data_IF_165508502868
#
_entry.id   IF_165508502868
#
_cell.length_a   1.000
_cell.length_b   1.000
_cell.length_c   1.000
_cell.angle_alpha   90.00
_cell.angle_beta   90.00
_cell.angle_gamma   90.00
#
_symmetry.space_group_name_H-M   'P 1'
#
loop_
_entity.id
_entity.type
_entity.pdbx_description
1 polymer ?
#
# COMPACT_ATOMS: atom_id res chain seq x y z
N UNK A 1 9.79 -14.16 -2.82
CA UNK A 1 10.36 -13.79 -1.42
C UNK A 1 11.56 -14.30 -1.14
N UNK A 2 11.71 -15.63 -1.07
CA UNK A 2 12.80 -16.90 -0.37
C UNK A 2 14.31 -16.91 -1.29
N UNK A 3 14.17 -16.42 -2.67
CA UNK A 3 15.39 -16.37 -3.34
C UNK A 3 15.68 -14.96 -4.08
N UNK A 4 14.47 -14.01 -4.14
CA UNK A 4 14.18 -12.62 -4.91
C UNK A 4 15.36 -11.39 -3.54
N UNK A 5 14.53 -11.96 -2.31
CA UNK A 5 15.00 -11.01 -1.40
C UNK A 5 16.24 -11.19 -0.68
N UNK A 6 16.91 -9.97 -0.96
CA UNK A 6 18.22 -10.21 0.10
C UNK A 6 18.60 -9.00 1.19
N UNK A 7 19.31 -9.42 2.28
CA UNK A 7 19.66 -8.96 3.46
C UNK A 7 20.73 -7.86 3.07
N UNK A 8 21.33 -7.76 2.14
CA UNK A 8 22.29 -6.57 1.88
C UNK A 8 22.64 -7.79 0.32
N UNK A 9 23.52 -6.50 -0.44
CA UNK A 9 23.71 -6.56 -1.83
C UNK A 9 25.42 -7.13 -1.78
N UNK A 10 26.48 -7.36 -0.59
CA UNK A 10 27.67 -7.24 -0.92
C UNK A 10 28.17 -8.50 -2.04
N UNK A 11 28.99 -8.79 -2.72
CA UNK A 11 29.04 -9.83 -3.29
C UNK A 11 28.17 -9.75 -4.43
N UNK A 12 26.78 -9.53 -4.61
CA UNK A 12 26.08 -9.33 -5.60
C UNK A 12 26.30 -8.55 -6.97
N UNK A 13 26.47 -9.19 -8.11
CA UNK A 13 26.93 -9.12 -9.11
C UNK A 13 25.71 -8.10 -9.94
N UNK A 14 25.92 -6.99 -10.73
CA UNK A 14 24.72 -6.51 -11.30
C UNK A 14 26.08 -5.52 -12.54
N UNK A 15 25.54 -5.51 -13.61
CA UNK A 15 26.32 -4.87 -14.76
C UNK A 15 25.21 -3.91 -15.40
N UNK A 16 24.01 -3.96 -14.73
CA UNK A 16 23.11 -2.87 -15.20
C UNK A 16 23.65 -1.66 -14.83
N UNK A 17 22.01 -1.10 -14.44
CA UNK A 17 21.78 0.56 -13.39
C UNK A 17 21.95 -0.04 -12.12
N UNK A 18 22.78 0.58 -11.19
CA UNK A 18 22.44 0.33 -9.92
C UNK A 18 21.55 1.40 -9.48
N UNK A 19 20.67 0.89 -8.51
CA UNK A 19 19.62 1.32 -7.61
C UNK A 19 19.86 1.28 -5.93
N UNK A 20 20.26 0.27 -6.00
CA UNK A 20 20.68 -0.17 -4.17
C UNK A 20 22.11 -1.06 -4.00
N UNK A 21 23.16 0.08 -3.15
CA UNK A 21 24.17 -0.84 -3.15
C UNK A 21 25.09 -1.35 -1.75
N UNK A 22 25.33 -2.51 -1.68
CA UNK A 22 25.83 -2.42 -0.02
C UNK A 22 25.28 -3.37 0.80
N UNK A 23 25.18 -2.34 1.91
CA UNK A 23 24.25 -2.82 2.89
C UNK A 23 22.94 -2.81 2.89
N UNK A 24 22.64 -2.50 1.80
CA UNK A 24 21.13 -2.58 1.64
C UNK A 24 20.33 -3.22 0.84
N UNK A 25 19.20 -3.83 1.76
CA UNK A 25 18.34 -4.82 1.50
C UNK A 25 17.36 -4.60 0.08
N UNK A 26 17.50 -5.61 -0.29
CA UNK A 26 16.72 -5.09 -2.04
C UNK A 26 15.83 -6.54 -2.33
N UNK A 27 14.70 -6.23 -3.24
CA UNK A 27 14.32 -7.62 -3.98
C UNK A 27 14.56 -7.28 -5.31
N UNK A 28 15.37 -8.15 -6.10
CA UNK A 28 16.61 -8.70 -7.64
C UNK A 28 15.11 -9.40 -8.10
N UNK A 29 14.89 -8.81 -9.42
CA UNK A 29 13.99 -9.05 -10.43
C UNK A 29 13.76 -10.53 -10.41
N UNK A 30 15.04 -10.94 -10.62
CA UNK A 30 15.47 -12.87 -11.16
C UNK A 30 16.74 -13.03 -10.24
N UNK A 31 16.42 -14.53 -9.43
CA UNK A 31 17.65 -15.45 -9.13
C UNK A 31 17.47 -16.95 -9.69
N UNK A 32 18.71 -17.29 -9.80
CA UNK A 32 19.20 -18.43 -10.01
C UNK A 32 19.50 -19.50 -8.91
N UNK A 33 18.71 -19.35 -8.64
CA UNK A 33 19.26 -20.23 -6.80
C UNK A 33 19.49 -21.32 -7.01
N UNK A 34 19.48 -22.44 -8.38
CA UNK A 34 19.92 -23.73 -8.31
C UNK A 34 21.11 -23.18 -9.85
N UNK A 35 21.68 -22.72 -9.78
CA UNK A 35 22.62 -22.61 -11.25
C UNK A 35 20.75 -22.55 -12.28
N UNK A 36 21.74 -22.87 -13.43
CA UNK A 36 21.11 -22.37 -14.42
C UNK A 36 20.61 -21.17 -15.47
N UNK A 37 21.11 -20.04 -15.08
CA UNK A 37 20.91 -18.90 -15.71
C UNK A 37 21.60 -19.22 -16.90
N UNK A 38 20.47 -18.94 -18.11
CA UNK A 38 20.72 -18.69 -19.51
C UNK A 38 21.94 -18.01 -19.97
N UNK A 39 22.63 -18.48 -21.14
CA UNK A 39 23.35 -17.74 -21.56
C UNK A 39 23.10 -16.10 -21.76
N UNK A 40 21.49 -15.84 -22.42
CA UNK A 40 20.97 -14.89 -22.87
C UNK A 40 19.78 -14.56 -21.32
N UNK A 41 20.19 -14.19 -20.22
CA UNK A 41 18.85 -14.24 -18.78
C UNK A 41 17.77 -13.19 -19.68
N UNK A 42 16.87 -13.08 -18.70
CA UNK A 42 15.79 -11.57 -18.68
C UNK A 42 16.58 -10.44 -18.70
N UNK A 43 16.24 -9.22 -19.61
CA UNK A 43 16.62 -7.92 -19.13
C UNK A 43 16.91 -7.76 -18.12
N UNK A 44 17.46 -6.66 -17.94
CA UNK A 44 17.18 -6.74 -15.96
C UNK A 44 16.77 -7.57 -14.84
N UNK A 45 17.59 -8.68 -15.29
CA UNK A 45 17.30 -9.50 -14.35
C UNK A 45 17.78 -9.66 -12.87
N UNK A 46 18.98 -8.62 -13.00
CA UNK A 46 19.42 -8.39 -11.59
C UNK A 46 19.11 -6.92 -10.91
N UNK A 47 18.74 -6.12 -11.77
CA UNK A 47 18.60 -5.25 -11.17
C UNK A 47 18.15 -5.30 -9.93
N UNK A 48 17.52 -3.55 -9.50
CA UNK A 48 16.60 -3.73 -8.20
C UNK A 48 15.76 -2.40 -8.53
N UNK A 49 14.50 -2.65 -8.84
CA UNK A 49 13.79 -1.67 -9.26
C UNK A 49 12.22 -1.20 -8.49
N UNK A 50 12.34 -0.53 -7.73
CA UNK A 50 11.30 -0.21 -6.85
C UNK A 50 9.74 -0.07 -6.93
N UNK A 51 9.36 0.00 -8.23
CA UNK A 51 8.12 -0.11 -8.93
C UNK A 51 7.85 -1.53 -8.71
N UNK A 52 8.78 -2.60 -9.71
CA UNK A 52 8.75 -3.96 -9.23
C UNK A 52 8.62 -4.64 -7.68
N UNK A 53 9.55 -4.04 -6.87
CA UNK A 53 9.33 -4.51 -5.83
C UNK A 53 8.30 -4.06 -5.19
N UNK A 54 7.06 -2.82 -5.43
CA UNK A 54 6.53 -2.56 -4.51
C UNK A 54 5.65 -3.54 -5.27
N UNK A 55 5.06 -4.11 -6.12
CA UNK A 55 4.26 -4.83 -6.98
C UNK A 55 4.32 -6.11 -6.52
N UNK A 56 5.53 -6.62 -6.35
CA UNK A 56 5.54 -8.06 -5.67
C UNK A 56 5.11 -8.19 -3.46
N UNK A 57 6.01 -6.73 -3.43
CA UNK A 57 5.04 -6.49 -2.24
C UNK A 57 3.49 -6.60 -1.99
N UNK A 58 3.31 -5.45 -2.59
CA UNK A 58 1.74 -5.57 -2.43
C UNK A 58 0.91 -6.65 -2.57
N UNK A 59 1.56 -7.82 -3.71
CA UNK A 59 0.55 -8.96 -4.15
C UNK A 59 1.13 -10.05 -3.01
N UNK A 60 2.27 -9.53 -2.19
CA UNK A 60 2.60 -10.35 -1.10
C UNK A 60 1.34 -10.24 -0.18
N UNK A 61 1.00 -8.38 0.55
CA UNK A 61 0.12 -7.99 1.81
C UNK A 61 -1.50 -8.74 0.57
N UNK A 62 -1.61 -9.04 -0.24
CA UNK A 62 -3.11 -9.29 -1.07
C UNK A 62 -3.23 -11.14 -0.73
N UNK A 63 -1.89 -11.85 -0.82
CA UNK A 63 -2.17 -12.95 -0.92
C UNK A 63 -1.66 -13.60 1.31
N UNK A 64 -1.82 -12.18 2.20
CA UNK A 64 -1.64 -12.95 3.18
C UNK A 64 -0.24 -12.81 3.95
N UNK A 65 0.72 -12.55 3.40
CA UNK A 65 1.94 -12.91 3.59
C UNK A 65 2.52 -11.36 3.96
N UNK A 66 1.88 -11.17 4.96
CA UNK A 66 2.00 -9.59 5.47
C UNK A 66 3.10 -9.29 5.75
N UNK A 67 4.33 -10.09 6.77
CA UNK A 67 5.68 -9.60 7.43
C UNK A 67 6.34 -9.58 5.96
N UNK A 68 6.20 -10.70 5.36
CA UNK A 68 7.07 -10.72 3.81
C UNK A 68 6.89 -9.21 3.62
N UNK A 69 5.69 -8.89 2.60
CA UNK A 69 5.41 -7.69 1.96
C UNK A 69 5.80 -6.32 2.58
N UNK A 70 5.38 -6.46 4.11
CA UNK A 70 6.13 -5.31 4.87
C UNK A 70 7.80 -4.82 4.66
N UNK A 71 8.23 -6.18 5.21
CA UNK A 71 9.76 -6.12 5.14
C UNK A 71 10.84 -5.77 3.92
N UNK A 72 10.00 -5.83 2.69
CA UNK A 72 10.03 -5.64 1.61
C UNK A 72 10.05 -4.01 1.11
N UNK A 73 8.96 -3.63 1.86
CA UNK A 73 8.17 -1.99 1.88
C UNK A 73 9.63 -1.61 2.50
N UNK A 74 9.84 -2.07 3.78
CA UNK A 74 10.67 -1.40 4.89
C UNK A 74 12.43 -1.30 4.24
N UNK A 75 12.15 -1.99 3.44
CA UNK A 75 13.70 -2.19 2.78
C UNK A 75 13.84 -1.29 1.45
N UNK A 76 12.88 -0.92 0.68
CA UNK A 76 13.02 0.50 -0.11
C UNK A 76 12.69 1.36 0.51
N UNK A 77 12.50 1.41 1.64
CA UNK A 77 11.88 2.70 2.24
C UNK A 77 13.36 3.20 3.23
N UNK A 78 14.12 1.82 3.91
CA UNK A 78 15.83 2.39 3.96
C UNK A 78 16.41 3.15 3.04
N UNK A 79 16.08 2.89 2.05
CA UNK A 79 17.22 3.04 0.93
C UNK A 79 17.07 4.55 0.44
N UNK A 80 16.05 5.28 1.02
CA UNK A 80 15.48 6.53 0.42
C UNK A 80 14.68 7.09 2.05
N UNK A 81 16.00 7.28 3.04
CA UNK A 81 15.28 7.73 4.39
C UNK A 81 15.37 9.25 4.92
N UNK A 82 16.23 9.79 3.61
CA UNK A 82 16.26 11.62 3.67
C UNK A 82 18.06 11.30 4.11
N UNK A 83 18.79 10.74 4.63
CA UNK A 83 20.15 10.79 4.81
C UNK A 83 20.52 10.13 3.38
N UNK A 84 20.14 8.70 3.27
CA UNK A 84 21.18 8.32 1.97
C UNK A 84 20.52 8.58 0.51
N UNK A 85 18.98 8.72 0.36
CA UNK A 85 18.76 9.45 -0.45
C UNK A 85 17.01 10.23 0.04
N UNK A 86 16.18 10.96 -1.49
CA UNK A 86 15.44 11.49 -1.26
C UNK A 86 14.51 11.04 -0.74
N UNK A 87 13.78 10.94 0.03
CA UNK A 87 12.11 10.44 0.50
C UNK A 87 11.22 10.08 0.21
N UNK A 88 11.34 11.30 -0.79
CA UNK A 88 10.38 11.12 -2.10
C UNK A 88 10.56 11.25 -3.38
N UNK A 89 11.63 10.31 -3.71
CA UNK A 89 11.85 10.13 -5.01
C UNK A 89 12.65 8.60 -5.33
N UNK A 90 11.97 7.78 -4.60
CA UNK A 90 12.43 6.62 -5.14
C UNK A 90 13.03 5.88 -6.88
N UNK A 91 14.32 6.42 -6.70
CA UNK A 91 14.42 6.45 -8.55
C UNK A 91 14.70 5.20 -9.02
N UNK A 92 14.05 5.43 -10.56
CA UNK A 92 14.05 3.79 -11.25
C UNK A 92 14.41 5.01 -12.60
N UNK A 93 15.42 4.14 -13.10
CA UNK A 93 16.19 5.02 -14.49
C UNK A 93 15.99 6.80 -13.89
N UNK A 94 15.75 7.36 -13.16
CA UNK A 94 16.03 8.54 -13.14
C UNK A 94 14.92 8.82 -12.10
N UNK A 95 14.94 10.23 -12.52
CA UNK A 95 13.84 10.94 -11.37
C UNK A 95 11.97 10.94 -11.88
N UNK A 96 12.02 10.85 -13.53
CA UNK A 96 10.77 11.02 -13.72
C UNK A 96 9.76 10.10 -14.14
N UNK A 97 10.18 8.79 -13.77
CA UNK A 97 9.50 7.67 -13.18
C UNK A 97 8.65 7.44 -12.33
N UNK A 98 7.15 7.03 -12.60
CA UNK A 98 6.17 7.21 -11.56
C UNK A 98 6.12 5.97 -11.26
N UNK A 99 6.30 4.49 -11.05
CA UNK A 99 6.59 3.63 -10.55
C UNK A 99 6.34 3.08 -9.59
N UNK A 100 7.25 4.16 -8.90
CA UNK A 100 7.15 3.87 -7.16
C UNK A 100 5.79 4.41 -6.45
N UNK A 101 5.02 5.12 -7.70
CA UNK A 101 3.62 5.27 -6.96
C UNK A 101 2.81 4.31 -6.51
N UNK A 102 3.10 3.11 -7.07
CA UNK A 102 2.61 1.70 -7.09
C UNK A 102 2.73 1.00 -5.44
N UNK A 103 3.67 1.77 -4.48
CA UNK A 103 3.32 2.04 -3.30
C UNK A 103 2.19 2.00 -2.52
N UNK A 104 0.95 3.21 -3.48
CA UNK A 104 -0.14 3.59 -2.84
C UNK A 104 -0.87 2.32 -2.82
N UNK A 105 -1.17 1.23 -3.84
CA UNK A 105 -1.80 0.12 -3.42
C UNK A 105 -1.65 -0.52 -2.07
N UNK A 106 -0.11 -0.65 -1.17
CA UNK A 106 -0.21 -0.52 -0.08
C UNK A 106 -1.11 -0.81 0.84
N UNK A 107 -1.97 0.34 0.32
CA UNK A 107 -2.60 2.03 1.75
C UNK A 107 -3.76 0.38 1.64
N UNK A 108 -4.44 0.45 -0.40
CA UNK A 108 -5.30 -0.46 -0.08
C UNK A 108 -5.54 -1.74 0.32
N UNK A 109 -4.42 -2.70 0.29
CA UNK A 109 -4.05 -3.94 0.59
C UNK A 109 -4.26 -4.13 2.56
N UNK A 110 -3.65 -2.74 3.09
CA UNK A 110 -3.35 -2.85 4.47
C UNK A 110 -4.89 -2.48 5.44
N UNK A 111 -5.89 -1.94 4.69
CA UNK A 111 -7.10 -0.77 5.43
C UNK A 111 -7.88 -1.70 4.27
N UNK A 112 -7.73 -2.41 3.41
CA UNK A 112 -9.07 -2.94 2.96
C UNK A 112 -9.67 -1.34 2.44
N UNK A 113 -9.59 -0.62 1.72
CA UNK A 113 -10.01 0.94 1.71
C UNK A 113 -10.23 0.40 -0.03
N UNK A 114 -11.67 0.90 -0.13
CA UNK A 114 -12.50 0.89 -1.67
C UNK A 114 -13.40 1.65 -1.54
N UNK A 115 -13.66 2.71 -2.35
CA UNK A 115 -14.71 3.58 -2.83
C UNK A 115 -15.08 3.54 -4.25
N UNK A 116 -16.05 3.27 -4.42
CA UNK A 116 -17.43 3.23 -5.70
C UNK A 116 -17.54 4.82 -5.80
N UNK A 117 -17.46 5.45 -6.89
CA UNK A 117 -17.88 6.74 -6.94
C UNK A 117 -19.78 6.37 -7.56
N UNK A 118 -20.05 5.13 -8.13
CA UNK A 118 -20.58 4.75 -9.10
C UNK A 118 -22.25 4.85 -7.76
N UNK A 119 -22.14 3.86 -6.83
CA UNK A 119 -22.44 3.69 -5.69
C UNK A 119 -22.55 4.37 -4.99
N UNK A 120 -21.39 5.61 -4.48
CA UNK A 120 -21.30 6.15 -3.29
C UNK A 120 -21.24 5.38 -2.12
N UNK A 121 -20.51 4.24 -2.31
CA UNK A 121 -20.11 3.52 -1.36
C UNK A 121 -18.31 3.53 -0.87
N UNK A 122 -18.09 3.38 0.54
CA UNK A 122 -17.07 3.21 1.20
C UNK A 122 -16.80 2.40 1.88
N UNK A 123 -15.78 1.49 1.61
CA UNK A 123 -14.99 0.43 2.98
C UNK A 123 -14.09 0.38 3.07
N UNK A 124 -14.05 -0.63 4.21
CA UNK A 124 -12.70 -0.54 4.79
C UNK A 124 -12.59 -1.90 5.68
N UNK A 125 -11.57 -2.58 5.61
CA UNK A 125 -11.62 -4.06 6.80
C UNK A 125 -11.75 -3.87 8.09
N UNK A 126 -12.05 -5.29 8.69
CA UNK A 126 -12.32 -5.09 9.90
C UNK A 126 -11.27 -5.20 11.03
N UNK A 127 -10.59 -3.24 11.07
CA UNK A 127 -9.16 -3.03 11.64
C UNK A 127 -9.16 -1.76 12.52
N UNK A 128 -9.53 -2.02 13.73
CA UNK A 128 -8.82 -1.05 14.48
C UNK A 128 -7.95 -0.16 14.24
N UNK A 129 -7.84 1.08 14.05
CA UNK A 129 -6.81 2.34 13.93
C UNK A 129 -7.34 3.41 13.41
N UNK A 130 -6.60 4.36 13.13
CA UNK A 130 -6.50 5.82 11.97
C UNK A 130 -6.28 5.39 10.43
N UNK A 131 -6.76 5.16 9.55
CA UNK A 131 -7.00 4.56 8.15
C UNK A 131 -6.86 5.97 7.61
N UNK A 132 -5.42 6.34 6.20
CA UNK A 132 -5.75 7.56 5.21
C UNK A 132 -6.91 6.67 4.27
N UNK A 133 -7.41 7.78 3.53
CA UNK A 133 -8.21 7.20 2.47
C UNK A 133 -8.55 8.41 1.40
N UNK A 134 -8.19 8.19 0.17
CA UNK A 134 -8.56 9.35 -0.88
C UNK A 134 -9.32 8.73 -2.13
N UNK A 135 -9.98 9.77 -2.64
CA UNK A 135 -10.96 8.43 -3.75
C UNK A 135 -10.51 10.00 -5.19
N UNK A 136 -9.12 10.74 -5.17
CA UNK A 136 -9.27 11.66 -6.57
C UNK A 136 -9.57 12.90 -6.37
N UNK A 137 -11.18 13.10 -5.47
CA UNK A 137 -11.51 14.41 -5.48
C UNK A 137 -11.21 15.47 -3.66
N UNK A 138 -11.36 14.10 -2.88
CA UNK A 138 -11.57 13.99 -1.39
C UNK A 138 -10.83 13.46 -1.28
N UNK A 139 -9.90 13.77 0.18
CA UNK A 139 -9.19 12.52 0.90
C UNK A 139 -9.11 13.09 2.83
N UNK A 140 -8.94 11.95 3.62
CA UNK A 140 -8.95 11.98 5.07
C UNK A 140 -8.96 11.21 5.71
N UNK A 141 -9.33 10.82 7.10
CA UNK A 141 -9.17 10.00 7.95
C UNK A 141 -10.31 9.20 8.25
N UNK A 142 -9.86 8.09 8.15
CA UNK A 142 -11.42 6.80 9.10
C UNK A 142 -10.93 6.24 10.43
N UNK A 143 -11.36 6.74 10.98
CA UNK A 143 -10.79 6.40 13.01
C UNK A 143 -11.77 5.44 12.83
N UNK A 144 -11.59 4.13 13.10
CA UNK A 144 -11.94 2.77 13.86
C UNK A 144 -11.84 2.22 15.32
N UNK A 145 -12.95 2.22 15.70
CA UNK A 145 -12.46 1.50 17.65
C UNK A 145 -13.75 0.36 17.54
N UNK A 146 -13.06 -0.59 18.34
CA UNK A 146 -14.26 -1.85 18.38
C UNK A 146 -15.17 -1.54 19.21
N UNK A 147 -16.28 -1.50 18.81
CA UNK A 147 -17.49 -1.39 19.57
C UNK A 147 -17.62 -3.07 19.84
N UNK A 148 -19.02 -3.03 21.20
CA UNK A 148 -19.29 -4.18 21.61
C UNK A 148 -19.91 -5.26 20.74
N UNK A 149 -21.23 -4.64 19.67
CA UNK A 149 -21.61 -5.40 18.74
C UNK A 149 -21.12 -5.11 17.34
N UNK A 150 -20.07 -4.63 17.27
CA UNK A 150 -19.45 -3.96 15.97
C UNK A 150 -18.37 -2.64 15.81
N UNK A 151 -18.04 -1.80 14.97
CA UNK A 151 -17.39 -1.28 14.91
C UNK A 151 -17.82 0.62 14.81
N UNK A 152 -17.23 1.13 15.75
CA UNK A 152 -17.50 2.52 16.02
C UNK A 152 -16.51 3.56 15.03
N UNK A 153 -17.02 4.16 13.94
CA UNK A 153 -16.38 5.01 12.89
C UNK A 153 -16.39 6.25 12.79
N UNK A 154 -15.30 6.97 12.65
CA UNK A 154 -15.33 8.61 12.49
C UNK A 154 -14.84 8.86 11.18
N UNK A 155 -15.45 9.09 10.04
CA UNK A 155 -14.63 9.78 9.04
C UNK A 155 -14.43 11.42 9.12
N UNK A 156 -13.04 11.59 9.03
CA UNK A 156 -13.02 13.20 9.49
C UNK A 156 -12.15 13.45 7.56
N UNK A 157 -12.86 14.44 6.84
CA UNK A 157 -12.54 15.01 5.51
C UNK A 157 -12.06 16.16 5.96
N UNK A 158 -10.72 15.96 4.91
CA UNK A 158 -9.61 16.98 5.45
C UNK A 158 -9.23 18.09 4.37
N UNK A 159 -9.94 17.55 3.18
CA UNK A 159 -9.86 18.26 1.75
C UNK A 159 -11.36 17.75 0.59
N UNK A 160 -12.00 18.09 0.23
CA UNK A 160 -13.13 18.19 -1.05
C UNK A 160 -14.50 18.03 0.20
N UNK A 161 -15.17 17.21 -0.71
CA UNK A 161 -16.81 17.39 -0.06
C UNK A 161 -16.47 15.64 -0.18
N UNK A 162 -17.03 14.84 0.99
CA UNK A 162 -17.24 13.58 0.42
C UNK A 162 -18.72 12.99 0.83
N UNK A 163 -19.43 12.40 -0.37
CA UNK A 163 -20.53 11.85 -0.51
C UNK A 163 -20.78 10.44 -0.80
N UNK A 164 -22.09 9.63 0.36
CA UNK A 164 -22.00 8.70 0.53
C UNK A 164 -23.23 8.00 0.80
N UNK A 165 -23.63 7.31 0.19
CA UNK A 165 -24.70 6.20 -0.05
C UNK A 165 -24.74 5.13 1.44
N UNK A 166 -23.95 4.17 1.35
CA UNK A 166 -22.89 3.22 1.94
C UNK A 166 -21.96 3.34 2.75
N UNK A 167 -21.28 2.67 3.94
CA UNK A 167 -20.41 2.39 4.78
C UNK A 167 -20.39 0.93 5.07
N UNK A 168 -19.13 0.63 4.81
CA UNK A 168 -19.08 -1.04 5.25
C UNK A 168 -17.84 -0.97 6.35
N UNK A 169 -18.17 -2.45 7.00
CA UNK A 169 -17.09 -2.90 7.49
C UNK A 169 -17.23 -4.28 7.06
N UNK A 170 -15.49 -4.17 6.08
CA UNK A 170 -15.66 -6.03 5.64
C UNK A 170 -15.85 -7.23 6.98
N UNK A 171 -16.52 -7.82 6.76
CA UNK A 171 -16.83 -8.74 7.81
C UNK A 171 -17.66 -9.01 9.30
N UNK A 172 -18.11 -7.17 9.12
CA UNK A 172 -19.22 -6.60 10.65
C UNK A 172 -20.66 -6.28 9.52
N UNK A 173 -20.47 -5.16 8.78
CA UNK A 173 -21.83 -5.03 8.63
C UNK A 173 -22.01 -3.79 7.64
N UNK A 174 -23.17 -2.83 7.68
CA UNK A 174 -22.86 -1.58 6.54
C UNK A 174 -23.45 -0.96 7.81
N UNK A 175 -23.91 0.50 7.84
CA UNK A 175 -24.78 1.48 7.27
C UNK A 175 -25.00 2.03 5.69
N UNK A 176 -26.57 2.34 5.95
CA UNK A 176 -26.89 3.19 4.61
C UNK A 176 -27.38 4.48 5.16
N UNK A 177 -27.02 5.36 4.56
CA UNK A 177 -27.83 6.66 4.37
C UNK A 177 -28.81 7.10 3.25
N UNK A 178 -29.94 6.81 3.67
CA UNK A 178 -30.94 6.98 3.08
C UNK A 178 -31.25 8.12 2.20
N UNK A 179 -30.58 9.45 2.80
CA UNK A 179 -30.39 10.79 1.94
C UNK A 179 -28.87 10.46 1.25
N UNK A 180 -28.67 11.71 0.30
CA UNK A 180 -26.93 11.48 0.31
C UNK A 180 -26.10 12.05 1.24
N UNK A 181 -25.30 11.64 1.81
CA UNK A 181 -24.91 12.06 3.08
C UNK A 181 -23.50 12.88 2.55
N UNK A 182 -23.59 14.11 2.79
CA UNK A 182 -22.69 15.12 2.32
C UNK A 182 -21.64 15.35 3.65
N UNK A 183 -20.65 14.99 3.71
CA UNK A 183 -19.52 15.56 4.45
C UNK A 183 -18.49 16.97 3.94
N UNK A 184 -18.99 18.31 4.42
CA UNK A 184 -17.76 19.02 4.11
C UNK A 184 -16.53 18.96 5.03
N UNK A 185 -15.32 19.92 3.90
CA UNK A 185 -14.19 19.99 4.25
C UNK A 185 -14.16 20.41 5.89
N UNK A 186 -13.41 20.25 6.65
CA UNK A 186 -13.05 20.02 8.05
C UNK A 186 -14.02 19.66 9.15
N UNK A 187 -14.80 18.68 8.19
CA UNK A 187 -15.48 17.86 9.03
C UNK A 187 -15.61 16.62 9.22
N UNK A 188 -16.43 16.01 10.16
CA UNK A 188 -16.52 14.74 10.52
C UNK A 188 -17.77 14.27 10.66
N UNK A 189 -17.65 12.81 10.22
CA UNK A 189 -19.02 12.27 10.61
C UNK A 189 -18.63 10.74 11.72
N UNK A 190 -20.09 10.61 12.49
CA UNK A 190 -19.47 9.58 13.89
C UNK A 190 -20.63 8.98 13.32
N UNK A 191 -20.19 7.47 13.46
CA UNK A 191 -21.59 6.10 13.13
C UNK A 191 -20.95 5.42 13.72
N UNK A 192 -22.15 3.66 13.88
CA UNK A 192 -21.72 2.70 14.11
C UNK A 192 -22.05 2.26 13.46
N UNK A 193 -21.08 0.67 12.76
CA UNK A 193 -21.57 -0.22 12.09
C UNK A 193 -22.01 -1.29 12.90
N UNK A 194 -23.04 -2.35 12.93
CA UNK A 194 -23.21 -3.12 13.81
C UNK A 194 -22.74 -4.60 13.04
N UNK A 195 -22.68 -5.15 13.50
CA UNK A 195 -22.66 -7.05 12.72
C UNK A 195 -23.71 -7.09 12.83
N UNK A 196 -24.02 -8.02 11.35
CA UNK A 196 -24.83 -8.17 11.04
C UNK A 196 -25.41 -9.77 11.34
N UNK A 197 -26.59 -9.70 12.23
CA UNK A 197 -27.14 -10.68 13.00
C UNK A 197 -27.26 -12.21 11.95
#
# INVERSE_FOLDING_TARGET
FKYNFREDLYGYFNHFRTFAVNDEAAMVMCSFPRGGRPKTPVHFYSEVMTGFEYAASVHMLYEGLTDMGLRCISAIRARYDGLRRNPFDEAECGHHYARAMASWAAVLALTGFHYSGVERSMTFANKAGTHFWSNGYTWGTCEMRQAREGMNVTINVLHGALRLRRFIVAGIGQVEFPDLTEIAPGKSRQFEVRASG
#
